data_IF_298971803558
#
_entry.id   IF_298971803558
#
_cell.length_a   1.000
_cell.length_b   1.000
_cell.length_c   1.000
_cell.angle_alpha   90.00
_cell.angle_beta   90.00
_cell.angle_gamma   90.00
#
_symmetry.space_group_name_H-M   'P 1'
#
loop_
_entity.id
_entity.type
_entity.pdbx_description
1 polymer ?
#
# COMPACT_ATOMS: atom_id res chain seq x y z
N UNK A 1 13.73 28.53 2.62
CA UNK A 1 13.87 27.58 3.69
C UNK A 1 14.67 25.95 3.70
N UNK A 2 15.93 26.01 3.84
CA UNK A 2 16.75 24.78 3.71
C UNK A 2 16.03 23.12 4.58
N UNK A 3 16.43 23.06 4.05
CA UNK A 3 16.22 21.26 4.17
C UNK A 3 17.03 20.61 5.13
N UNK A 4 16.88 20.05 6.19
CA UNK A 4 18.19 19.45 6.90
C UNK A 4 18.47 18.36 6.50
N UNK A 5 18.98 17.41 6.00
CA UNK A 5 20.10 16.02 5.47
C UNK A 5 18.84 15.12 6.22
N UNK A 6 18.39 14.11 5.64
CA UNK A 6 17.56 13.11 5.96
C UNK A 6 16.66 12.79 6.74
N UNK A 7 15.84 14.01 6.68
CA UNK A 7 14.18 13.78 6.64
C UNK A 7 13.43 14.25 5.89
N UNK A 8 12.33 13.77 5.45
CA UNK A 8 11.14 14.25 4.93
C UNK A 8 10.52 15.62 5.06
N UNK A 9 10.27 16.35 4.17
CA UNK A 9 9.60 17.79 4.20
C UNK A 9 8.75 17.75 5.14
N UNK A 10 8.50 16.70 5.60
CA UNK A 10 6.90 17.04 6.71
C UNK A 10 6.98 18.25 8.01
N UNK A 11 7.50 19.18 8.21
CA UNK A 11 7.58 19.59 8.78
C UNK A 11 6.18 19.74 9.49
N UNK A 12 5.90 19.02 11.31
CA UNK A 12 5.11 18.88 11.71
C UNK A 12 4.91 20.38 12.69
N UNK A 13 3.66 20.98 12.55
CA UNK A 13 3.44 22.05 13.39
C UNK A 13 3.62 21.67 14.91
N UNK A 14 3.60 22.72 15.98
CA UNK A 14 3.53 22.29 17.03
C UNK A 14 1.69 21.93 17.82
N UNK A 15 1.10 22.13 17.11
CA UNK A 15 -0.22 21.48 16.78
C UNK A 15 -0.70 20.26 16.48
N UNK A 16 0.68 19.56 16.01
CA UNK A 16 0.36 18.26 15.31
C UNK A 16 -0.20 18.56 13.45
N UNK A 17 -0.24 19.46 12.87
CA UNK A 17 -0.47 19.84 11.81
C UNK A 17 0.55 19.64 11.17
N UNK A 18 0.04 18.70 9.50
CA UNK A 18 0.73 19.10 8.33
C UNK A 18 1.21 20.71 7.77
N UNK A 19 1.89 21.04 8.20
CA UNK A 19 2.17 22.22 8.02
C UNK A 19 2.92 23.05 6.47
N UNK A 20 2.84 21.69 5.57
CA UNK A 20 3.54 22.57 4.47
C UNK A 20 3.23 21.68 2.64
N UNK A 21 2.63 20.35 3.28
CA UNK A 21 2.08 19.78 2.44
C UNK A 21 0.80 20.63 1.59
N UNK A 22 0.99 21.20 1.60
CA UNK A 22 -0.90 21.69 1.52
C UNK A 22 -1.53 21.55 0.19
N UNK A 23 -0.71 20.61 -0.54
CA UNK A 23 -1.68 19.75 -1.85
C UNK A 23 -1.32 18.45 -1.71
N UNK A 24 -1.23 17.81 -0.50
CA UNK A 24 -1.41 16.09 -0.78
C UNK A 24 -2.13 15.48 -0.14
N UNK A 25 -2.67 14.23 -1.06
CA UNK A 25 -3.98 13.65 -0.25
C UNK A 25 -3.37 12.64 -0.21
N UNK A 26 -3.33 12.21 1.00
CA UNK A 26 -2.96 10.76 1.77
C UNK A 26 -4.47 10.24 1.74
N UNK A 27 -4.65 8.78 1.10
CA UNK A 27 -5.73 8.05 1.15
C UNK A 27 -5.39 6.64 1.30
N UNK A 28 -6.10 5.79 1.80
CA UNK A 28 -5.91 4.07 1.58
C UNK A 28 -4.72 4.14 1.90
N UNK A 29 -3.58 4.50 2.21
CA UNK A 29 -2.22 3.61 2.49
C UNK A 29 -2.06 2.82 3.45
N UNK A 30 -1.29 2.21 3.12
CA UNK A 30 -0.50 1.01 5.01
C UNK A 30 0.86 1.56 5.03
N UNK A 31 1.02 2.05 6.07
CA UNK A 31 2.38 2.43 6.51
C UNK A 31 2.29 0.95 8.01
N UNK A 32 3.98 0.64 8.01
CA UNK A 32 4.62 -0.34 8.74
C UNK A 32 6.25 0.13 8.92
N UNK A 33 6.58 -0.57 10.01
CA UNK A 33 7.78 -0.33 10.15
C UNK A 33 8.69 0.84 10.51
N UNK A 34 8.14 1.89 10.72
CA UNK A 34 8.31 3.34 10.56
C UNK A 34 8.02 4.21 11.84
N UNK A 35 8.01 5.25 11.90
CA UNK A 35 7.14 6.29 12.98
C UNK A 35 5.66 6.29 11.80
N UNK A 36 4.66 6.13 12.74
CA UNK A 36 3.28 5.94 12.37
C UNK A 36 2.90 7.65 11.88
N UNK A 37 2.48 7.90 10.64
CA UNK A 37 2.10 9.51 10.50
C UNK A 37 1.18 9.88 11.37
N UNK A 38 1.19 11.00 12.03
CA UNK A 38 0.79 12.17 12.88
C UNK A 38 -0.65 12.49 12.45
N UNK A 39 -0.80 12.50 10.95
CA UNK A 39 -1.76 12.36 10.50
C UNK A 39 -2.38 11.53 9.09
N UNK A 40 -3.34 10.76 9.58
CA UNK A 40 -3.92 9.78 9.01
C UNK A 40 -5.01 10.18 8.10
N UNK A 41 -4.84 9.80 6.34
CA UNK A 41 -5.91 10.41 5.62
C UNK A 41 -7.24 9.20 5.75
N UNK A 42 -7.91 9.40 5.08
CA UNK A 42 -9.56 8.17 4.65
C UNK A 42 -8.94 6.73 4.26
N UNK A 43 -9.25 5.77 5.20
CA UNK A 43 -8.81 4.43 5.07
C UNK A 43 -7.03 4.27 5.27
N UNK A 44 -6.82 4.66 5.58
CA UNK A 44 -5.12 4.51 6.07
C UNK A 44 -5.15 3.59 6.37
N UNK A 45 -3.97 3.03 7.12
CA UNK A 45 -3.90 1.49 8.14
C UNK A 45 -2.45 1.91 8.40
N UNK A 46 -2.36 1.35 9.43
CA UNK A 46 -1.08 0.90 10.46
C UNK A 46 -0.85 -0.27 10.71
N UNK A 47 -0.19 -1.30 10.25
CA UNK A 47 -0.17 -2.48 10.84
C UNK A 47 0.82 -3.29 9.51
N UNK A 48 1.16 -4.64 9.81
CA UNK A 48 2.39 -5.38 9.15
C UNK A 48 1.59 -5.80 7.72
N UNK A 49 2.34 -5.57 6.51
CA UNK A 49 2.03 -5.96 5.61
C UNK A 49 2.27 -7.59 4.96
N UNK A 50 2.94 -8.04 5.75
CA UNK A 50 3.36 -9.58 5.97
C UNK A 50 3.64 -9.86 4.56
N UNK A 51 4.86 -9.35 4.12
CA UNK A 51 5.64 -9.50 3.14
C UNK A 51 6.66 -11.27 3.31
N UNK A 52 6.22 -11.29 1.76
CA UNK A 52 6.98 -13.13 1.68
C UNK A 52 8.46 -12.94 2.67
N UNK A 53 9.32 -11.86 2.17
CA UNK A 53 10.44 -11.96 2.34
C UNK A 53 10.89 -10.25 2.00
N UNK A 54 10.95 -9.63 3.25
CA UNK A 54 11.37 -8.10 2.84
C UNK A 54 12.62 -7.84 3.62
N UNK A 55 13.55 -7.81 2.14
CA UNK A 55 14.81 -7.93 2.56
C UNK A 55 15.39 -6.56 1.91
N UNK A 56 16.44 -6.07 1.85
CA UNK A 56 17.38 -5.37 1.15
C UNK A 56 18.53 -5.86 0.43
N UNK A 57 18.47 -7.21 0.39
CA UNK A 57 19.37 -7.82 -0.58
C UNK A 57 18.50 -8.12 -1.83
N UNK A 58 18.29 -7.28 -2.82
CA UNK A 58 17.46 -7.87 -4.32
C UNK A 58 17.46 -9.38 -4.64
N UNK A 59 18.27 -9.74 -4.53
CA UNK A 59 18.01 -11.75 -4.84
C UNK A 59 17.52 -12.13 -4.21
N UNK A 60 17.17 -12.13 -2.75
CA UNK A 60 16.47 -12.45 -2.15
C UNK A 60 14.97 -11.85 -1.76
N UNK A 61 14.79 -10.76 -1.85
CA UNK A 61 13.93 -10.00 -1.81
C UNK A 61 12.23 -10.50 -2.08
N UNK A 62 11.37 -10.70 -1.52
CA UNK A 62 9.93 -10.73 -1.98
C UNK A 62 9.20 -9.50 -1.51
N UNK A 63 8.28 -9.11 -1.96
CA UNK A 63 7.67 -8.01 -1.51
C UNK A 63 5.65 -8.30 -1.92
N UNK A 64 5.88 -9.83 -2.21
CA UNK A 64 4.64 -10.30 -2.32
C UNK A 64 3.89 -10.27 -1.25
N UNK A 65 2.35 -10.60 -0.61
CA UNK A 65 1.65 -10.09 0.23
C UNK A 65 1.89 -12.36 0.51
N UNK A 66 1.89 -12.30 1.91
CA UNK A 66 1.55 -13.78 2.43
C UNK A 66 -0.26 -13.94 2.81
N UNK A 67 -1.13 -14.75 2.50
CA UNK A 67 -2.20 -15.08 3.26
C UNK A 67 -2.67 -14.42 4.53
N UNK A 68 -3.68 -13.57 4.86
CA UNK A 68 -4.21 -12.98 5.78
C UNK A 68 -3.01 -11.56 5.91
N UNK A 69 -2.44 -10.75 4.90
CA UNK A 69 -2.47 -9.81 5.02
C UNK A 69 -3.41 -8.81 4.77
N UNK A 70 -3.21 -7.58 5.62
CA UNK A 70 -4.05 -6.75 6.00
C UNK A 70 -4.11 -5.78 4.27
N UNK A 71 -3.11 -5.72 3.72
CA UNK A 71 -2.98 -5.31 2.41
C UNK A 71 -3.51 -5.65 1.29
N UNK A 72 -4.18 -7.11 1.32
CA UNK A 72 -4.90 -7.87 0.62
C UNK A 72 -6.00 -7.34 0.42
N UNK A 73 -6.40 -7.02 -0.76
CA UNK A 73 -7.67 -6.55 -1.92
C UNK A 73 -8.18 -5.53 -1.30
N UNK A 74 -7.37 -4.68 -0.06
CA UNK A 74 -8.51 -3.71 0.44
C UNK A 74 -7.63 -2.13 -0.02
N UNK A 75 -7.08 -2.23 -1.40
CA UNK A 75 -6.89 -0.83 -1.83
C UNK A 75 -8.38 -0.45 -2.28
N UNK A 76 -8.36 0.84 -3.17
CA UNK A 76 -9.32 1.60 -3.79
C UNK A 76 -8.96 1.60 -5.14
N UNK A 77 -9.78 1.51 -6.30
CA UNK A 77 -9.46 1.44 -7.95
C UNK A 77 -9.67 3.09 -8.13
N UNK A 78 -8.59 3.85 -8.62
CA UNK A 78 -8.70 5.32 -8.79
C UNK A 78 -7.63 5.18 -10.13
N UNK A 79 -8.09 6.27 -10.66
CA UNK A 79 -7.30 6.62 -12.39
C UNK A 79 -6.27 6.60 -12.39
N UNK A 80 -5.31 6.43 -11.42
CA UNK A 80 -3.91 6.54 -11.96
C UNK A 80 -3.36 5.31 -11.38
N UNK A 81 -4.29 4.01 -11.14
CA UNK A 81 -4.07 3.06 -10.82
C UNK A 81 -3.61 2.23 -11.79
N UNK A 82 -2.21 1.35 -12.19
CA UNK A 82 -1.83 0.19 -13.00
C UNK A 82 -2.44 -0.63 -13.40
N UNK A 83 -2.74 -0.96 -14.59
CA UNK A 83 -3.65 -1.80 -14.73
C UNK A 83 -3.19 -3.34 -14.49
N UNK A 84 -1.52 -3.50 -14.42
CA UNK A 84 -1.09 -4.25 -14.14
C UNK A 84 -0.20 -4.79 -13.19
N UNK A 85 0.13 -5.27 -12.51
CA UNK A 85 1.32 -5.46 -11.03
C UNK A 85 2.84 -5.59 -12.01
N UNK A 86 3.80 -5.62 -10.60
CA UNK A 86 5.28 -5.12 -11.50
C UNK A 86 5.62 -7.19 -12.07
N UNK A 87 4.30 -8.55 -11.29
CA UNK A 87 4.37 -9.66 -12.26
C UNK A 87 3.55 -9.61 -13.36
N UNK A 88 2.59 -8.50 -13.82
CA UNK A 88 2.20 -8.98 -15.20
C UNK A 88 0.49 -9.06 -14.69
N UNK A 89 0.13 -9.00 -13.04
CA UNK A 89 -0.92 -10.01 -12.90
C UNK A 89 -2.21 -8.43 -13.26
N UNK A 90 -3.19 -8.71 -13.85
CA UNK A 90 -4.15 -7.81 -13.37
C UNK A 90 -4.89 -7.56 -11.85
N UNK A 91 -4.62 -5.63 -12.03
CA UNK A 91 -5.42 -5.51 -10.78
C UNK A 91 -6.88 -5.37 -10.77
N UNK A 92 -7.71 -6.08 -9.51
CA UNK A 92 -8.94 -6.21 -9.87
C UNK A 92 -9.43 -5.07 -9.38
N UNK A 93 -10.95 -5.40 -9.08
CA UNK A 93 -11.97 -4.02 -8.31
C UNK A 93 -11.47 -3.67 -6.59
N UNK A 94 -10.85 -4.45 -6.13
CA UNK A 94 -10.46 -3.98 -5.05
C UNK A 94 -9.10 -4.47 -4.81
N UNK A 95 -8.12 -3.73 -5.36
CA UNK A 95 -6.64 -4.08 -5.63
C UNK A 95 -5.84 -4.20 -4.52
N UNK A 96 -5.18 -5.17 -4.27
CA UNK A 96 -4.41 -5.47 -3.03
C UNK A 96 -3.14 -3.90 -3.11
N UNK A 97 -2.97 -3.65 -2.08
CA UNK A 97 -2.21 -2.26 -2.01
C UNK A 97 -0.95 -2.91 -1.88
N UNK A 98 -0.22 -1.82 -2.23
CA UNK A 98 1.26 -1.94 -2.63
C UNK A 98 1.74 -2.65 -4.36
N UNK A 99 2.88 -2.76 -4.44
CA UNK A 99 3.42 -2.89 -6.20
C UNK A 99 2.86 -4.12 -6.62
N UNK A 100 2.38 -5.29 -5.65
CA UNK A 100 2.24 -6.86 -6.38
C UNK A 100 0.66 -6.93 -5.83
N UNK A 101 0.24 -7.87 -7.05
CA UNK A 101 -1.01 -8.05 -6.65
C UNK A 101 -1.38 -9.29 -6.75
N UNK A 102 -2.37 -10.06 -5.45
CA UNK A 102 -2.52 -11.46 -5.22
C UNK A 102 -3.58 -11.71 -6.05
N UNK A 103 -4.11 -13.00 -6.85
CA UNK A 103 -4.98 -13.46 -7.75
C UNK A 103 -6.29 -13.36 -7.10
N UNK A 104 -6.91 -12.79 -7.77
CA UNK A 104 -8.63 -13.37 -7.35
C UNK A 104 -8.90 -14.37 -7.09
N UNK A 105 -8.87 -15.20 -6.04
CA UNK A 105 -9.53 -16.61 -5.59
C UNK A 105 -10.57 -16.37 -7.23
N UNK A 106 -10.68 -17.26 -8.46
CA UNK A 106 -11.46 -17.47 -9.18
C UNK A 106 -12.74 -18.06 -8.36
N UNK A 107 -13.76 -17.28 -8.13
CA UNK A 107 -15.33 -18.10 -8.16
C UNK A 107 -15.27 -18.48 -8.94
N UNK A 108 -15.69 -19.83 -8.45
CA UNK A 108 -15.54 -21.03 -9.73
C UNK A 108 -16.91 -20.49 -10.25
N UNK A 109 -17.11 -21.00 -11.42
CA UNK A 109 -18.07 -20.35 -12.15
C UNK A 109 -18.83 -21.90 -12.24
N UNK A 110 -20.11 -21.99 -11.32
CA UNK A 110 -20.73 -23.16 -10.91
C UNK A 110 -20.63 -24.53 -11.79
N UNK A 111 -20.16 -25.46 -11.30
CA UNK A 111 -20.58 -26.46 -12.01
C UNK A 111 -21.83 -26.68 -12.57
N UNK A 112 -22.12 -26.46 -13.61
CA UNK A 112 -23.06 -27.04 -14.50
C UNK A 112 -23.26 -28.59 -14.89
N UNK A 113 -24.12 -28.42 -14.12
CA UNK A 113 -24.36 -30.28 -13.91
C UNK A 113 -25.03 -30.97 -15.01
N UNK A 114 -24.84 -31.30 -15.85
CA UNK A 114 -25.64 -31.96 -17.45
C UNK A 114 -26.59 -32.45 -17.19
#
# INVERSE_FOLDING_TARGET
>A
LVSRPNQPINSVGPDGGDQKSTKVVRAHNLYFGGLAPKLTGEGDRIADPLFVNASTDPEAADFRLRPGSPALKSGVRQAFLPLMDLDGKLRGAAPSRGAFEVPQARTAAGERKK
#
